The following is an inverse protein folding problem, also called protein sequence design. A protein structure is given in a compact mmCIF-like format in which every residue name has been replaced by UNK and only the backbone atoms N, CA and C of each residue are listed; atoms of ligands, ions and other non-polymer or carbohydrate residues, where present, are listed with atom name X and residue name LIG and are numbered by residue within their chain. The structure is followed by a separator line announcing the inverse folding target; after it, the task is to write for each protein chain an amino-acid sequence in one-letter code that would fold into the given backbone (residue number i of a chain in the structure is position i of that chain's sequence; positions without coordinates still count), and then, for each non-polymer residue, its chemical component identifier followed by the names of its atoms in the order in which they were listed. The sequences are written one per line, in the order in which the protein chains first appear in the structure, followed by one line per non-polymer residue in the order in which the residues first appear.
data_IF_005056947120
#
_entry.id   IF_005056947120
#
_cell.length_a   1.000
_cell.length_b   1.000
_cell.length_c   1.000
_cell.angle_alpha   90.00
_cell.angle_beta   90.00
_cell.angle_gamma   90.00
#
_symmetry.space_group_name_H-M   'P 1'
#
loop_
_entity.id
_entity.type
_entity.pdbx_description
1 polymer ?
#
# COMPACT_ATOMS: atom_id res chain seq x y z
N UNK A 1 22.08 -5.06 -17.03
CA UNK A 1 21.15 -4.06 -17.33
C UNK A 1 20.37 -3.90 -16.03
N UNK A 2 20.35 -2.40 -15.06
CA UNK A 2 19.44 -2.37 -13.93
C UNK A 2 18.05 -2.24 -14.33
N UNK A 3 17.31 -3.20 -13.04
CA UNK A 3 15.83 -2.63 -12.55
C UNK A 3 15.30 -1.47 -12.57
N UNK A 4 16.01 -0.58 -13.32
CA UNK A 4 15.78 1.35 -13.42
C UNK A 4 14.85 1.52 -14.34
N UNK A 5 13.32 0.47 -14.81
CA UNK A 5 12.55 1.04 -15.97
C UNK A 5 11.08 0.45 -15.64
N UNK A 6 10.87 0.25 -14.61
CA UNK A 6 9.83 -0.08 -14.82
C UNK A 6 9.05 1.28 -13.65
N UNK A 7 8.35 2.63 -14.37
CA UNK A 7 7.64 3.37 -13.60
C UNK A 7 7.28 3.32 -12.36
N UNK A 8 7.94 3.69 -11.03
CA UNK A 8 7.97 3.31 -9.77
C UNK A 8 6.23 3.85 -9.67
N UNK A 9 5.63 3.00 -9.31
CA UNK A 9 3.79 3.65 -9.62
C UNK A 9 2.88 2.62 -10.08
N UNK A 10 2.65 2.61 -10.94
CA UNK A 10 0.93 1.90 -11.35
C UNK A 10 1.37 0.50 -12.05
N UNK A 11 2.45 0.49 -12.33
CA UNK A 11 2.97 -1.17 -12.65
C UNK A 11 3.52 -1.75 -11.35
N UNK A 12 3.69 -1.11 -10.17
CA UNK A 12 4.61 -1.89 -9.17
C UNK A 12 3.20 -2.06 -8.10
N UNK A 13 2.12 -1.30 -8.42
CA UNK A 13 0.80 -1.33 -7.73
C UNK A 13 0.11 -2.51 -8.44
N UNK A 14 0.01 -2.05 -9.81
CA UNK A 14 -1.02 -3.26 -10.27
C UNK A 14 -0.24 -4.77 -10.09
N UNK A 15 0.90 -4.98 -9.95
CA UNK A 15 1.61 -6.25 -9.88
C UNK A 15 1.26 -6.72 -8.07
N UNK A 16 1.31 -5.90 -7.35
CA UNK A 16 1.24 -5.89 -5.54
C UNK A 16 -0.31 -6.27 -5.95
N UNK A 17 -1.58 -5.71 -6.51
CA UNK A 17 -2.76 -5.95 -6.52
C UNK A 17 -2.88 -7.38 -7.18
N UNK A 18 -2.79 -7.50 -7.90
CA UNK A 18 -2.61 -9.04 -8.74
C UNK A 18 -2.28 -10.16 -7.64
N UNK A 19 -0.92 -9.82 -6.65
CA UNK A 19 -0.82 -11.25 -6.11
C UNK A 19 -1.60 -10.60 -4.89
N UNK A 20 -2.12 -9.67 -4.46
CA UNK A 20 -3.16 -9.62 -3.40
C UNK A 20 -4.63 -10.65 -3.52
N UNK A 21 -4.71 -10.18 -4.92
CA UNK A 21 -6.23 -10.83 -5.66
C UNK A 21 -6.02 -12.29 -5.45
N UNK A 22 -4.57 -13.16 -5.56
CA UNK A 22 -4.60 -14.80 -5.59
C UNK A 22 -4.57 -15.15 -3.75
N UNK A 23 -4.98 -14.37 -3.21
CA UNK A 23 -4.54 -14.85 -1.84
C UNK A 23 -6.23 -14.89 -1.29
N UNK A 24 -6.15 -15.92 -0.83
CA UNK A 24 -8.20 -16.66 -0.20
C UNK A 24 -8.22 -15.69 0.99
N UNK A 25 -9.12 -15.31 0.68
CA UNK A 25 -10.00 -14.11 1.24
C UNK A 25 -10.23 -15.03 3.01
N UNK A 26 -10.55 -16.27 3.28
CA UNK A 26 -9.86 -16.53 4.49
C UNK A 26 -8.91 -16.73 5.53
N UNK A 27 -7.74 -16.48 4.60
CA UNK A 27 -6.40 -15.79 5.46
C UNK A 27 -6.71 -15.06 6.26
N UNK A 28 -7.46 -13.98 5.94
CA UNK A 28 -7.74 -12.58 6.49
C UNK A 28 -9.00 -12.16 7.68
N UNK A 29 -9.56 -13.86 7.41
CA UNK A 29 -11.12 -13.93 8.09
C UNK A 29 -10.98 -14.35 9.69
N UNK A 30 -10.14 -14.76 10.08
CA UNK A 30 -9.97 -14.91 11.33
C UNK A 30 -8.74 -14.25 12.02
N UNK A 31 -8.51 -13.24 11.43
CA UNK A 31 -7.22 -12.62 12.18
C UNK A 31 -7.94 -11.22 13.20
N UNK A 32 -6.83 -11.43 14.26
CA UNK A 32 -7.80 -10.75 15.80
C UNK A 32 -6.59 -9.34 15.66
N UNK A 33 -7.00 -8.61 16.04
CA UNK A 33 -5.94 -7.20 15.80
C UNK A 33 -5.71 -6.83 14.48
N UNK A 34 -4.74 -5.86 14.86
CA UNK A 34 -4.01 -4.82 13.31
C UNK A 34 -2.95 -5.46 12.53
N UNK A 35 -2.79 -6.63 13.09
CA UNK A 35 -1.24 -7.30 12.06
C UNK A 35 -1.99 -8.69 10.96
N UNK A 36 -1.36 -8.61 9.92
CA UNK A 36 -1.62 -9.15 9.05
C UNK A 36 -0.96 -11.13 9.12
N UNK A 37 -1.02 -12.07 8.44
CA UNK A 37 -0.07 -13.00 8.25
C UNK A 37 1.28 -12.84 8.68
N UNK A 38 1.96 -13.46 9.39
CA UNK A 38 2.99 -13.93 9.25
C UNK A 38 4.25 -13.77 7.71
N UNK A 39 3.71 -14.69 6.81
CA UNK A 39 4.17 -14.87 5.59
C UNK A 39 3.88 -13.48 4.68
N UNK A 40 2.71 -12.77 5.30
CA UNK A 40 2.85 -11.74 4.38
C UNK A 40 3.51 -10.10 4.56
N UNK A 41 4.32 -10.56 5.78
CA UNK A 41 4.97 -9.15 6.34
C UNK A 41 5.50 -9.03 5.18
N UNK A 42 6.36 -10.08 4.56
CA UNK A 42 7.28 -9.39 3.56
C UNK A 42 6.55 -8.50 2.48
N UNK A 43 5.80 -9.09 1.97
CA UNK A 43 4.87 -8.11 1.11
C UNK A 43 4.46 -7.00 1.89
N UNK A 44 4.29 -6.93 3.27
CA UNK A 44 3.55 -5.40 3.88
C UNK A 44 4.56 -4.60 3.79
N UNK A 45 5.93 -4.61 4.07
CA UNK A 45 7.39 -3.82 4.16
C UNK A 45 7.04 -3.93 2.66
N UNK A 46 7.46 -4.74 1.67
CA UNK A 46 7.31 -4.07 0.03
C UNK A 46 6.86 -3.01 -0.26
N UNK A 47 5.00 -2.62 0.18
CA UNK A 47 4.31 -1.85 0.03
C UNK A 47 4.70 -1.24 1.28
N UNK A 48 4.81 -0.74 2.10
CA UNK A 48 5.30 0.28 2.67
C UNK A 48 6.83 1.25 1.85
N UNK A 49 7.48 0.23 1.30
CA UNK A 49 8.99 0.48 1.01
C UNK A 49 8.24 1.45 -0.70
N UNK A 50 7.22 0.80 -1.14
CA UNK A 50 6.71 1.31 -2.54
C UNK A 50 5.88 2.56 -2.31
N UNK A 51 5.52 3.46 -1.41
CA UNK A 51 4.40 4.17 -0.71
C UNK A 51 5.52 5.38 -0.22
N UNK A 52 7.04 5.15 0.18
CA UNK A 52 8.15 5.85 0.85
C UNK A 52 9.23 6.34 -0.74
N UNK A 53 8.94 5.32 -1.41
CA UNK A 53 9.98 5.78 -2.72
C UNK A 53 8.73 6.24 -3.97
N UNK A 54 7.40 6.21 -4.14
CA UNK A 54 6.95 6.93 -4.80
C UNK A 54 6.62 8.27 -3.98
N UNK A 55 6.58 8.52 -2.63
CA UNK A 55 6.38 9.58 -2.30
C UNK A 55 7.74 10.62 -2.38
N UNK A 56 9.09 9.78 -1.86
CA UNK A 56 10.27 10.67 -2.30
C UNK A 56 10.25 11.08 -3.78
N UNK A 57 9.98 10.08 -4.84
CA UNK A 57 10.03 10.18 -6.33
C UNK A 57 9.25 11.64 -6.75
N UNK A 58 8.19 11.93 -5.35
CA UNK A 58 7.29 13.10 -6.27
C UNK A 58 7.56 14.43 -5.43
N UNK A 59 8.64 14.63 -4.49
CA UNK A 59 9.37 15.67 -4.55
C UNK A 59 9.98 16.24 -5.15
N UNK A 60 10.33 17.69 -5.35
CA UNK A 60 10.68 18.59 -6.50
C UNK A 60 9.91 18.18 -7.67
N UNK A 61 8.90 16.87 -8.05
CA UNK A 61 7.97 17.28 -9.05
C UNK A 61 7.10 18.21 -9.31
N UNK A 62 6.20 18.11 -10.71
CA UNK A 62 5.44 18.47 -10.96
C UNK A 62 3.91 18.26 -10.46
N UNK A 63 2.75 19.32 -9.80
CA UNK A 63 1.70 19.38 -8.95
C UNK A 63 1.35 17.98 -9.64
N UNK A 64 0.71 17.79 -10.54
CA UNK A 64 0.39 16.56 -11.74
C UNK A 64 0.94 15.37 -10.86
N UNK A 65 2.42 15.15 -10.69
CA UNK A 65 2.80 14.31 -10.78
C UNK A 65 2.39 14.25 -9.09
N UNK A 66 2.84 14.80 -8.11
CA UNK A 66 2.38 15.09 -6.62
C UNK A 66 0.76 14.49 -6.58
N UNK A 67 0.15 14.95 -7.60
CA UNK A 67 -0.93 14.00 -7.33
C UNK A 67 -1.26 12.95 -7.48
N UNK A 68 -0.79 12.37 -8.69
CA UNK A 68 -0.49 11.05 -8.63
C UNK A 68 -0.21 10.22 -8.15
N UNK A 69 1.08 10.69 -7.48
CA UNK A 69 2.13 9.63 -6.27
C UNK A 69 1.06 9.57 -5.08
N UNK A 70 0.17 10.73 -4.48
CA UNK A 70 -0.45 10.82 -3.51
C UNK A 70 -1.25 9.42 -3.93
N UNK A 71 -2.73 9.62 -5.10
CA UNK A 71 -3.36 8.37 -5.39
C UNK A 71 -2.72 6.92 -5.46
N UNK A 72 -1.44 7.11 -5.84
CA UNK A 72 -0.81 5.83 -5.85
C UNK A 72 -0.57 5.20 -4.31
N UNK A 73 -0.10 6.37 -3.39
CA UNK A 73 0.09 6.28 -2.12
C UNK A 73 -0.95 5.62 -1.52
N UNK A 74 -2.77 6.10 -2.03
CA UNK A 74 -4.03 5.64 -1.29
C UNK A 74 -4.02 4.40 -1.78
N UNK A 75 -3.61 3.70 -3.04
CA UNK A 75 -3.71 2.54 -3.76
C UNK A 75 -3.03 1.12 -2.34
N UNK A 76 -1.57 2.00 -2.08
CA UNK A 76 -1.05 0.98 -1.24
C UNK A 76 -1.89 0.88 0.04
N UNK A 77 -2.09 1.70 0.96
CA UNK A 77 -2.96 1.80 1.43
C UNK A 77 -4.30 1.13 2.02
N UNK A 78 -4.99 0.91 0.60
CA UNK A 78 -5.91 0.08 0.62
C UNK A 78 -5.69 -1.55 -0.04
N UNK A 79 -4.06 -1.37 -0.32
CA UNK A 79 -4.09 -2.88 -0.47
C UNK A 79 -3.07 -3.82 0.47
N UNK A 80 -3.09 -2.63 1.52
CA UNK A 80 -2.39 -3.19 2.88
C UNK A 80 -3.46 -3.69 3.49
N UNK A 81 -4.31 -2.74 3.64
CA UNK A 81 -6.22 -2.91 4.37
C UNK A 81 -6.98 -4.29 4.00
N UNK A 82 -6.70 -4.59 2.81
CA UNK A 82 -7.62 -5.92 2.46
C UNK A 82 -6.66 -6.84 2.70
N UNK A 83 -5.63 -6.85 3.16
CA UNK A 83 -4.54 -8.00 3.91
C UNK A 83 -4.90 -8.24 5.12
N UNK A 84 -5.28 -7.02 5.52
CA UNK A 84 -5.93 -6.56 7.49
C UNK A 84 -4.29 -6.48 7.85
N UNK A 85 -3.40 -5.87 6.58
CA UNK A 85 -2.05 -4.96 7.50
C UNK A 85 -2.34 -3.54 7.89
N UNK A 86 -3.34 -3.66 8.87
CA UNK A 86 -3.89 -2.37 9.28
C UNK A 86 -3.10 -1.44 10.18
N UNK A 87 -1.96 -2.25 10.95
CA UNK A 87 -0.66 -1.63 11.25
C UNK A 87 0.26 -0.85 10.31
N UNK A 88 0.39 -1.38 9.39
CA UNK A 88 1.38 -1.16 8.23
C UNK A 88 0.57 0.37 7.55
N UNK A 89 -1.03 -0.28 6.76
CA UNK A 89 -1.88 1.28 6.49
C UNK A 89 -1.82 2.35 7.17
N UNK A 90 -2.08 1.80 9.05
CA UNK A 90 -2.29 3.18 9.22
C UNK A 90 -0.60 3.92 9.32
N UNK A 91 0.84 3.26 9.65
CA UNK A 91 2.10 4.03 9.37
C UNK A 91 1.53 4.38 8.36
N UNK A 92 1.70 3.91 7.12
CA UNK A 92 1.87 4.73 5.70
C UNK A 92 1.00 5.88 5.43
N UNK A 93 -0.11 6.11 5.83
CA UNK A 93 -1.28 7.02 6.04
C UNK A 93 -0.41 8.42 6.57
N UNK A 94 -0.36 7.74 8.26
CA UNK A 94 0.15 8.95 9.08
C UNK A 94 1.62 9.73 8.10
N UNK A 95 2.38 9.12 7.80
CA UNK A 95 4.10 9.46 7.17
C UNK A 95 4.17 10.41 6.23
N UNK A 96 2.38 10.13 5.31
CA UNK A 96 1.81 10.72 4.06
C UNK A 96 1.19 11.90 4.46
N UNK A 97 0.29 12.33 5.50
CA UNK A 97 -0.45 12.97 5.71
C UNK A 97 -1.64 12.76 5.27
N UNK A 98 -2.21 11.26 4.86
CA UNK A 98 -3.11 10.58 3.98
C UNK A 98 -4.28 10.48 5.14
N UNK A 99 -4.76 11.91 5.27
CA UNK A 99 -6.00 11.94 6.31
C UNK A 99 -7.54 11.06 6.50
N UNK A 100 -7.50 10.25 5.09
CA UNK A 100 -9.04 9.44 4.76
C UNK A 100 -8.68 7.83 5.08
N UNK A 101 -7.97 7.76 6.43
CA UNK A 101 -8.28 6.38 7.32
C UNK A 101 -9.85 6.22 7.81
N UNK A 102 -10.43 6.89 7.94
CA UNK A 102 -11.63 6.82 8.79
C UNK A 102 -12.73 5.64 8.94
N UNK A 103 -12.77 4.91 7.47
CA UNK A 103 -13.59 3.81 7.11
C UNK A 103 -13.15 2.34 6.96
N UNK A 104 -12.24 2.33 7.56
CA UNK A 104 -11.44 0.81 6.90
C UNK A 104 -11.55 -0.35 7.83
N UNK A 105 -12.41 0.18 9.04
CA UNK A 105 -13.08 -0.96 10.03
C UNK A 105 -14.12 -1.19 10.10
N UNK A 106 -15.42 -0.81 8.88
CA UNK A 106 -16.62 -1.45 8.53
C UNK A 106 -16.50 -2.32 7.05
N UNK A 107 -15.85 -3.56 7.67
CA UNK A 107 -15.95 -5.13 6.81
C UNK A 107 -17.03 -5.76 7.60
N UNK A 108 -18.24 -5.51 7.27
CA UNK A 108 -19.40 -6.42 7.20
C UNK A 108 -19.67 -7.40 6.48
#
# INVERSE_FOLDING_TARGET
MAFQNSEYGDDSIKKAQNVINCFPKQWFTNLKGNKTVSHLENLCRYLVHLADTIYRNSIGSSDVEKRNSREHIKQIIKLLSSIRALDHAFTVANDHNVKELKNLSDGK
#
